data_IF_218494931644
#
_entry.id   IF_218494931644
#
_cell.length_a   1.000
_cell.length_b   1.000
_cell.length_c   1.000
_cell.angle_alpha   90.00
_cell.angle_beta   90.00
_cell.angle_gamma   90.00
#
_symmetry.space_group_name_H-M   'P 1'
#
loop_
_entity.id
_entity.type
_entity.pdbx_description
1 polymer ?
#
# COMPACT_ATOMS: atom_id res chain seq x y z
N UNK A 1 -4.42 -21.92 -0.53
CA UNK A 1 -4.76 -21.96 -1.56
C UNK A 1 -4.01 -21.28 -2.76
N UNK A 2 -3.68 -21.71 -3.95
CA UNK A 2 -3.25 -21.58 -4.92
C UNK A 2 -3.19 -19.77 -5.47
N UNK A 3 -1.58 -19.27 -5.39
CA UNK A 3 -2.15 -18.15 -6.71
C UNK A 3 -0.85 -18.52 -7.52
N UNK A 4 -1.52 -18.27 -8.82
CA UNK A 4 -0.03 -19.36 -10.05
C UNK A 4 0.73 -18.27 -10.29
N UNK A 5 2.13 -18.69 -10.23
CA UNK A 5 2.74 -18.68 -11.20
C UNK A 5 2.74 -19.75 -12.30
N UNK A 6 3.56 -19.18 -13.41
CA UNK A 6 3.90 -19.82 -14.19
C UNK A 6 2.52 -19.91 -15.62
N UNK A 7 2.37 -19.63 -16.35
CA UNK A 7 2.74 -20.15 -17.72
C UNK A 7 3.17 -19.43 -19.11
N UNK A 8 4.10 -18.97 -19.09
CA UNK A 8 5.05 -18.46 -20.15
C UNK A 8 5.68 -19.86 -21.01
N UNK A 9 5.26 -19.50 -22.27
CA UNK A 9 4.70 -20.81 -23.41
C UNK A 9 4.01 -21.45 -23.47
N UNK A 10 3.67 -22.25 -24.12
CA UNK A 10 3.96 -22.35 -25.82
C UNK A 10 3.02 -21.74 -26.91
N UNK A 11 2.54 -20.61 -27.20
CA UNK A 11 2.01 -20.41 -28.91
C UNK A 11 2.93 -19.42 -29.26
N UNK A 12 3.25 -20.21 -30.83
CA UNK A 12 3.98 -20.24 -31.54
C UNK A 12 3.65 -18.64 -31.99
N UNK A 13 4.46 -17.84 -31.95
CA UNK A 13 4.37 -16.14 -32.18
C UNK A 13 4.10 -15.30 -31.20
N UNK A 14 3.85 -15.53 -29.80
CA UNK A 14 3.32 -14.80 -28.71
C UNK A 14 4.77 -13.87 -28.13
N UNK A 15 5.04 -12.64 -28.02
CA UNK A 15 6.45 -11.72 -27.81
C UNK A 15 6.30 -11.85 -26.51
N UNK A 16 8.31 -12.33 -26.18
CA UNK A 16 8.31 -12.36 -25.05
C UNK A 16 7.94 -10.32 -24.25
N UNK A 17 8.06 -10.67 -22.90
CA UNK A 17 7.76 -9.55 -22.50
C UNK A 17 8.41 -9.32 -21.34
N UNK A 18 9.31 -8.48 -20.67
CA UNK A 18 9.90 -7.63 -19.89
C UNK A 18 9.81 -6.67 -19.29
N UNK A 19 9.79 -6.27 -17.98
CA UNK A 19 9.68 -4.65 -17.61
C UNK A 19 10.69 -4.09 -16.58
N UNK A 20 11.04 -3.19 -17.12
CA UNK A 20 12.55 -2.65 -16.36
C UNK A 20 12.53 -1.61 -16.30
N UNK A 21 12.49 -1.03 -14.33
CA UNK A 21 12.22 0.02 -13.89
C UNK A 21 13.91 0.84 -13.69
N UNK A 22 13.71 2.24 -13.75
CA UNK A 22 14.65 3.28 -13.75
C UNK A 22 15.04 2.85 -12.25
N UNK A 23 14.27 2.63 -11.58
CA UNK A 23 14.77 2.58 -9.84
C UNK A 23 13.30 1.52 -9.36
N UNK A 24 13.58 0.79 -8.93
CA UNK A 24 12.89 0.02 -7.56
C UNK A 24 12.07 0.49 -7.13
N UNK A 25 11.85 1.75 -6.69
CA UNK A 25 11.25 2.46 -5.51
C UNK A 25 10.80 3.99 -5.96
N UNK A 26 9.50 4.22 -5.71
CA UNK A 26 8.98 5.28 -5.98
C UNK A 26 8.00 5.48 -4.80
N UNK A 27 7.61 7.19 -4.54
CA UNK A 27 7.03 7.80 -3.40
C UNK A 27 5.66 7.47 -4.42
N UNK A 28 4.00 7.82 -3.21
CA UNK A 28 2.80 8.29 -3.48
C UNK A 28 3.36 9.90 -4.21
N UNK A 29 2.87 9.94 -5.65
CA UNK A 29 2.98 11.29 -6.34
C UNK A 29 3.96 11.39 -6.72
N UNK A 30 5.32 10.50 -6.95
CA UNK A 30 6.59 10.09 -7.27
C UNK A 30 5.95 9.73 -8.89
N UNK A 31 6.98 10.02 -10.07
CA UNK A 31 6.78 9.98 -11.31
C UNK A 31 7.60 8.53 -11.34
N UNK A 32 7.29 7.20 -11.91
CA UNK A 32 7.87 6.03 -11.98
C UNK A 32 8.20 5.39 -13.29
N UNK A 33 9.80 6.06 -13.59
CA UNK A 33 10.20 5.62 -14.82
C UNK A 33 10.64 4.57 -15.16
N UNK A 34 10.09 3.55 -16.30
CA UNK A 34 10.68 2.36 -16.88
C UNK A 34 10.71 1.88 -18.13
N UNK A 35 10.78 0.87 -18.88
CA UNK A 35 10.69 0.49 -20.26
C UNK A 35 9.77 -0.68 -19.75
N UNK A 36 8.97 -0.78 -21.14
CA UNK A 36 8.46 -2.21 -21.03
C UNK A 36 9.19 -2.68 -22.41
N UNK A 37 10.10 -4.02 -22.59
CA UNK A 37 10.77 -4.44 -23.14
C UNK A 37 10.05 -6.07 -24.27
N UNK A 38 9.97 -5.55 -25.24
CA UNK A 38 9.33 -6.80 -26.46
C UNK A 38 10.51 -7.69 -27.11
N UNK A 39 10.46 -8.67 -27.30
CA UNK A 39 10.68 -9.64 -27.71
C UNK A 39 10.09 -10.40 -28.82
N UNK A 40 10.26 -9.97 -30.37
CA UNK A 40 9.18 -10.98 -31.26
C UNK A 40 9.65 -12.54 -30.93
N UNK A 41 8.71 -13.45 -31.84
CA UNK A 41 8.68 -14.55 -31.89
C UNK A 41 9.57 -15.56 -32.43
N UNK A 42 8.59 -16.02 -33.51
CA UNK A 42 9.17 -16.99 -34.81
C UNK A 42 9.09 -16.10 -36.21
N UNK A 43 7.87 -15.28 -35.80
CA UNK A 43 7.17 -14.79 -37.06
C UNK A 43 6.90 -13.33 -36.49
N UNK A 44 6.26 -12.13 -37.55
CA UNK A 44 6.56 -11.48 -37.11
C UNK A 44 5.00 -11.36 -36.51
N UNK A 45 4.78 -10.07 -36.05
CA UNK A 45 3.74 -10.14 -34.87
C UNK A 45 3.04 -8.82 -34.96
N UNK A 46 1.43 -8.60 -35.00
CA UNK A 46 0.77 -7.23 -34.41
C UNK A 46 0.60 -7.02 -33.21
N UNK A 47 1.28 -5.60 -32.73
CA UNK A 47 1.11 -5.89 -31.44
C UNK A 47 -0.21 -4.60 -31.67
N UNK A 48 -1.26 -5.21 -31.07
CA UNK A 48 -2.28 -4.32 -30.57
C UNK A 48 -2.68 -3.09 -29.26
N UNK A 49 -1.84 -3.76 -28.44
CA UNK A 49 -1.91 -2.84 -27.25
C UNK A 49 -0.69 -3.00 -25.92
N UNK A 50 0.19 -2.13 -25.83
CA UNK A 50 1.04 -2.16 -24.32
C UNK A 50 0.09 -1.80 -23.20
N UNK A 51 0.26 -1.78 -22.21
CA UNK A 51 -0.35 -1.33 -20.96
C UNK A 51 0.60 -1.85 -19.83
N UNK A 52 0.36 -1.02 -18.88
CA UNK A 52 1.14 -1.46 -17.51
C UNK A 52 0.13 -0.66 -16.34
N UNK A 53 -0.39 -1.85 -15.55
CA UNK A 53 -0.82 -1.35 -14.72
C UNK A 53 -0.33 -1.38 -12.83
N UNK A 54 -0.56 -0.53 -12.34
CA UNK A 54 -0.25 -0.40 -10.84
C UNK A 54 -1.35 -1.30 -10.05
N UNK A 55 -0.64 -2.43 -9.32
CA UNK A 55 -1.58 -2.61 -8.27
C UNK A 55 -1.32 -3.58 -7.70
N UNK A 56 -2.08 -2.79 -6.15
CA UNK A 56 -1.78 -2.87 -4.81
C UNK A 56 -2.50 -4.51 -4.19
N UNK A 57 -1.25 -5.01 -3.75
CA UNK A 57 -1.85 -6.59 -3.09
C UNK A 57 -1.91 -6.10 -1.67
N UNK A 58 -3.19 -6.01 -1.03
CA UNK A 58 -3.67 -6.23 0.17
C UNK A 58 -4.63 -7.19 0.89
N UNK A 59 -4.53 -7.09 2.01
CA UNK A 59 -5.28 -8.33 2.45
C UNK A 59 -6.49 -8.55 2.00
N UNK A 60 -7.52 -7.49 1.51
CA UNK A 60 -8.73 -7.62 1.15
C UNK A 60 -8.67 -8.63 -0.19
N UNK A 61 -7.44 -8.30 -1.10
CA UNK A 61 -7.18 -8.77 -2.75
C UNK A 61 -6.42 -7.97 -3.24
N UNK A 62 -6.23 -8.07 -4.68
CA UNK A 62 -5.63 -6.99 -5.80
C UNK A 62 -6.82 -5.86 -6.07
N UNK A 63 -5.74 -4.96 -5.88
CA UNK A 63 -7.28 -3.49 -6.57
C UNK A 63 -5.88 -2.73 -7.68
N UNK A 64 -6.27 -2.87 -8.90
CA UNK A 64 -6.16 -1.98 -9.77
C UNK A 64 -5.95 -0.42 -9.13
N UNK A 65 -5.08 0.54 -9.45
CA UNK A 65 -4.53 1.51 -8.78
C UNK A 65 -4.82 2.62 -9.92
N UNK A 66 -4.49 2.02 -11.24
CA UNK A 66 -4.36 3.09 -11.98
C UNK A 66 -3.53 2.15 -13.35
N UNK A 67 -4.01 2.78 -14.20
CA UNK A 67 -3.23 2.14 -15.87
C UNK A 67 -2.67 3.00 -16.90
N UNK A 68 -1.57 2.51 -17.09
CA UNK A 68 -0.93 3.54 -18.65
C UNK A 68 -0.98 3.04 -19.63
N UNK A 69 -1.74 3.34 -20.71
CA UNK A 69 -1.39 3.07 -22.27
C UNK A 69 -0.18 3.25 -23.12
N UNK A 70 1.34 2.37 -22.56
CA UNK A 70 2.02 2.58 -23.08
C UNK A 70 2.87 2.48 -24.57
N UNK A 71 1.94 1.15 -25.63
CA UNK A 71 1.68 1.99 -26.65
C UNK A 71 0.15 1.18 -27.40
N UNK A 72 -0.09 1.67 -28.59
CA UNK A 72 -1.33 1.41 -29.04
C UNK A 72 -0.95 0.32 -30.47
N UNK A 73 -0.42 0.68 -31.38
CA UNK A 73 -0.02 -0.75 -32.42
C UNK A 73 1.42 -0.11 -32.97
N UNK A 74 1.94 -1.06 -32.64
CA UNK A 74 3.79 -1.67 -33.52
C UNK A 74 3.05 -2.97 -34.38
N UNK A 75 4.27 -3.13 -35.16
CA UNK A 75 4.64 -4.35 -35.94
C UNK A 75 5.92 -4.76 -35.20
N UNK A 76 5.86 -6.15 -34.76
CA UNK A 76 7.17 -6.50 -34.02
C UNK A 76 7.40 -7.68 -35.08
N UNK A 77 8.64 -7.47 -35.91
CA UNK A 77 9.12 -8.57 -36.80
C UNK A 77 9.65 -10.00 -36.02
N UNK A 78 10.31 -11.03 -36.46
CA UNK A 78 10.43 -11.70 -35.91
C UNK A 78 12.26 -11.51 -35.43
N UNK A 79 12.19 -12.31 -33.63
CA UNK A 79 13.38 -12.05 -33.01
C UNK A 79 13.36 -10.22 -32.88
N UNK A 80 12.86 -9.20 -33.54
CA UNK A 80 12.87 -8.07 -33.22
C UNK A 80 13.08 -7.87 -31.71
N UNK A 81 13.81 -6.94 -31.31
CA UNK A 81 14.02 -6.11 -29.99
C UNK A 81 13.36 -4.83 -30.12
N UNK A 82 12.27 -4.49 -29.48
CA UNK A 82 11.55 -3.13 -29.18
C UNK A 82 11.45 -2.93 -27.67
N UNK A 83 12.28 -1.69 -27.08
CA UNK A 83 12.18 -0.92 -25.88
C UNK A 83 10.82 0.22 -26.30
N UNK A 84 9.88 0.51 -24.92
CA UNK A 84 8.80 0.92 -24.93
C UNK A 84 8.78 1.70 -23.41
N UNK A 85 9.70 3.29 -23.68
CA UNK A 85 9.23 3.87 -22.47
C UNK A 85 8.21 4.39 -22.42
N UNK A 86 8.73 4.39 -20.59
CA UNK A 86 6.92 4.82 -19.58
C UNK A 86 7.17 5.71 -18.47
N UNK A 87 6.52 6.54 -18.12
CA UNK A 87 6.56 7.54 -16.87
C UNK A 87 5.34 7.26 -16.20
N UNK A 88 4.66 6.63 -15.78
CA UNK A 88 3.74 6.62 -14.52
C UNK A 88 3.77 7.15 -13.52
N UNK A 89 2.84 7.98 -13.44
CA UNK A 89 2.64 8.81 -12.18
C UNK A 89 1.77 7.93 -11.15
N UNK A 90 2.37 7.20 -9.76
CA UNK A 90 1.93 6.74 -8.95
C UNK A 90 0.30 7.90 -8.01
N UNK A 91 -0.24 7.13 -8.04
CA UNK A 91 -1.44 7.99 -7.62
C UNK A 91 -1.28 8.01 -5.79
N UNK A 92 -1.54 9.14 -5.74
CA UNK A 92 -1.55 9.69 -4.21
C UNK A 92 -2.37 8.63 -2.86
N UNK A 93 -3.00 8.15 -3.23
CA UNK A 93 -3.35 6.80 -3.09
C UNK A 93 -2.94 5.29 -2.62
N UNK A 94 -1.76 5.43 -3.38
CA UNK A 94 -0.40 4.23 -3.47
C UNK A 94 -0.45 3.97 -1.82
N UNK A 95 -0.64 2.95 -1.69
CA UNK A 95 -0.34 2.70 -0.24
C UNK A 95 1.30 2.14 -0.12
N UNK A 96 2.22 2.78 0.71
CA UNK A 96 3.17 2.32 0.99
C UNK A 96 3.56 0.72 1.51
N UNK A 97 4.30 0.33 1.28
CA UNK A 97 4.72 -1.21 1.35
C UNK A 97 6.00 -1.62 2.21
N UNK A 98 6.46 -0.10 2.90
CA UNK A 98 7.60 -0.47 3.87
C UNK A 98 7.35 0.36 5.06
N UNK A 99 7.66 0.24 6.16
CA UNK A 99 7.69 1.50 7.20
C UNK A 99 8.56 1.09 8.24
N UNK A 100 9.32 2.00 8.81
CA UNK A 100 10.11 1.92 9.76
C UNK A 100 11.77 0.83 9.33
N UNK A 101 12.13 1.51 8.28
CA UNK A 101 13.09 0.37 7.66
C UNK A 101 12.77 -0.96 6.95
N UNK A 102 11.50 -1.66 7.31
CA UNK A 102 11.17 -3.44 7.14
C UNK A 102 9.79 -2.97 6.22
N UNK A 103 9.65 -4.43 5.29
CA UNK A 103 8.69 -4.49 4.28
C UNK A 103 7.39 -4.62 5.85
N UNK A 104 6.32 -4.32 4.61
CA UNK A 104 4.76 -4.47 5.55
C UNK A 104 4.04 -5.78 5.08
N UNK A 105 4.33 -6.48 5.87
CA UNK A 105 3.47 -7.72 5.94
C UNK A 105 2.10 -7.54 5.16
N UNK A 106 1.88 -8.06 4.26
CA UNK A 106 0.32 -8.42 3.38
C UNK A 106 0.01 -7.02 2.92
N UNK A 107 1.02 -5.91 2.69
CA UNK A 107 1.21 -4.81 1.84
C UNK A 107 1.76 -4.88 0.97
N UNK A 108 1.54 -5.24 -0.53
CA UNK A 108 2.76 -5.13 -2.07
C UNK A 108 2.09 -4.00 -2.80
N UNK A 109 3.10 -3.86 -3.52
CA UNK A 109 2.60 -2.93 -4.82
C UNK A 109 3.60 -3.56 -6.10
N UNK A 110 2.59 -4.10 -7.32
CA UNK A 110 3.35 -4.47 -8.31
C UNK A 110 2.74 -3.73 -9.80
N UNK A 111 3.86 -3.90 -10.43
CA UNK A 111 3.07 -3.87 -11.86
C UNK A 111 2.96 -4.28 -12.27
N UNK A 112 2.00 -4.88 -13.38
CA UNK A 112 1.15 -5.52 -14.57
C UNK A 112 1.40 -5.23 -15.63
N UNK A 113 2.69 -5.88 -16.78
CA UNK A 113 2.73 -5.39 -18.03
C UNK A 113 1.94 -6.58 -18.56
N UNK A 114 0.79 -6.06 -19.53
CA UNK A 114 -0.19 -6.85 -20.52
C UNK A 114 0.24 -6.26 -21.39
N UNK A 115 -0.24 -7.41 -22.60
CA UNK A 115 0.22 -6.63 -24.21
C UNK A 115 -0.30 -7.44 -25.05
N UNK A 116 -1.33 -6.88 -25.49
CA UNK A 116 -2.10 -7.95 -26.23
C UNK A 116 -1.48 -7.86 -28.13
N UNK A 117 -1.04 -9.09 -28.30
CA UNK A 117 -0.68 -9.48 -29.84
C UNK A 117 -1.06 -10.57 -30.65
N UNK A 118 -1.79 -10.26 -31.85
CA UNK A 118 -2.65 -11.30 -33.04
C UNK A 118 -3.51 -12.41 -31.99
N UNK A 119 -4.41 -11.34 -31.19
CA UNK A 119 -5.68 -12.00 -30.27
C UNK A 119 -5.06 -12.83 -28.78
N UNK A 120 -3.88 -13.10 -28.89
CA UNK A 120 -3.16 -13.48 -27.61
C UNK A 120 -2.61 -12.46 -26.46
N UNK A 121 -2.87 -12.48 -25.63
CA UNK A 121 -2.47 -11.74 -24.25
C UNK A 121 -1.08 -12.47 -23.51
N UNK A 122 -0.35 -11.61 -23.22
CA UNK A 122 1.08 -11.74 -22.86
C UNK A 122 1.17 -11.28 -21.23
N UNK A 123 1.34 -11.62 -20.38
CA UNK A 123 1.28 -10.88 -18.95
C UNK A 123 2.40 -10.97 -18.17
N UNK A 124 2.86 -10.16 -17.75
CA UNK A 124 4.29 -10.22 -17.11
C UNK A 124 4.16 -9.37 -15.64
N UNK A 125 4.37 -9.68 -14.41
CA UNK A 125 4.07 -9.06 -12.89
C UNK A 125 5.90 -9.14 -13.17
N UNK A 126 6.50 -7.82 -12.77
CA UNK A 126 7.97 -8.04 -12.24
C UNK A 126 7.68 -8.03 -10.67
N UNK A 127 8.88 -7.95 -10.29
CA UNK A 127 8.73 -8.11 -8.48
C UNK A 127 7.75 -6.47 -7.66
N UNK A 128 7.97 -7.00 -6.82
CA UNK A 128 6.92 -6.06 -6.31
C UNK A 128 8.06 -4.29 -5.97
N UNK A 129 7.09 -3.43 -6.10
CA UNK A 129 7.53 -2.21 -5.92
C UNK A 129 7.80 -2.05 -4.35
N UNK A 130 8.95 -1.01 -3.88
CA UNK A 130 9.05 -0.40 -3.07
C UNK A 130 8.42 0.88 -2.84
N UNK A 131 7.53 1.20 -1.99
CA UNK A 131 6.58 2.28 -2.17
C UNK A 131 7.07 2.66 -0.16
N UNK A 132 8.06 3.75 -0.43
CA UNK A 132 8.41 4.41 0.66
C UNK A 132 7.41 5.00 1.53
N UNK A 133 6.56 5.62 2.84
CA UNK A 133 6.17 6.18 3.38
C UNK A 133 6.67 7.98 3.10
N UNK A 134 5.28 8.45 2.82
CA UNK A 134 5.65 9.92 2.50
C UNK A 134 6.21 10.72 3.92
N UNK A 135 6.90 11.55 3.82
CA UNK A 135 7.82 11.88 5.36
C UNK A 135 6.17 12.41 6.34
N UNK A 136 5.03 12.94 5.70
CA UNK A 136 3.74 13.08 6.51
C UNK A 136 3.32 12.09 7.11
N UNK A 137 3.46 10.82 6.14
CA UNK A 137 3.17 9.58 6.55
C UNK A 137 4.66 9.34 7.79
N UNK A 138 5.43 9.03 7.91
CA UNK A 138 6.37 8.87 8.98
C UNK A 138 6.07 10.06 10.16
N UNK A 139 5.67 11.07 9.97
CA UNK A 139 5.36 11.99 11.00
C UNK A 139 4.27 11.38 11.69
N UNK A 140 3.31 10.87 11.30
CA UNK A 140 2.24 10.14 12.54
C UNK A 140 2.82 9.11 12.79
N UNK A 141 3.53 8.34 12.36
CA UNK A 141 4.17 6.59 12.47
C UNK A 141 4.71 7.14 13.72
N UNK A 142 5.82 8.03 13.80
CA UNK A 142 6.95 8.12 14.45
C UNK A 142 6.37 9.11 15.65
N UNK A 143 5.36 9.78 15.58
CA UNK A 143 4.03 10.06 16.70
C UNK A 143 3.59 9.18 17.26
N UNK A 144 2.66 8.09 16.58
CA UNK A 144 2.23 6.79 17.41
C UNK A 144 3.22 6.05 17.86
N UNK A 145 4.34 5.76 17.50
CA UNK A 145 5.60 5.60 17.88
C UNK A 145 6.03 5.65 19.53
N UNK A 146 6.46 7.09 19.42
CA UNK A 146 6.36 8.20 20.42
C UNK A 146 5.93 7.68 21.99
N UNK A 147 4.52 7.52 21.44
CA UNK A 147 3.58 7.34 22.46
C UNK A 147 3.57 5.82 23.02
N UNK A 148 4.27 5.26 22.47
CA UNK A 148 4.88 3.24 22.60
C UNK A 148 3.34 2.84 21.74
N UNK A 149 2.89 3.42 20.97
CA UNK A 149 1.95 2.50 20.28
C UNK A 149 2.74 1.56 18.78
N UNK A 150 2.02 0.19 19.01
CA UNK A 150 3.16 -0.62 18.12
C UNK A 150 2.63 -1.29 17.22
N UNK A 151 2.78 -1.45 16.14
CA UNK A 151 2.16 -1.53 14.88
C UNK A 151 1.80 -2.97 14.72
N UNK A 152 0.79 -3.62 14.24
CA UNK A 152 0.42 -4.94 14.52
C UNK A 152 0.70 -5.26 12.76
N UNK A 153 1.45 -6.57 12.74
CA UNK A 153 1.61 -7.46 11.83
C UNK A 153 0.22 -7.94 11.15
N UNK A 154 -0.10 -7.45 9.42
CA UNK A 154 -0.98 -8.09 8.81
C UNK A 154 -2.43 -7.36 9.11
N UNK A 155 -2.44 -5.52 9.88
CA UNK A 155 -3.88 -4.99 9.66
C UNK A 155 -5.22 -5.55 8.40
N UNK A 156 -6.18 -5.94 9.13
CA UNK A 156 -6.89 -6.07 7.76
C UNK A 156 -7.55 -5.29 7.25
N UNK A 157 -7.36 -4.78 5.96
CA UNK A 157 -8.00 -3.70 5.48
C UNK A 157 -9.26 -4.17 4.54
N UNK A 158 -10.35 -2.96 4.88
CA UNK A 158 -11.57 -3.95 3.55
C UNK A 158 -10.78 -3.42 2.32
N UNK A 159 -10.98 -4.09 1.52
CA UNK A 159 -10.88 -4.01 -0.03
C UNK A 159 -11.39 -3.00 -0.44
N UNK A 160 -10.65 -1.87 -0.70
CA UNK A 160 -10.95 -0.45 -1.85
C UNK A 160 -11.94 0.32 -0.67
N UNK A 161 -11.86 0.26 0.54
CA UNK A 161 -11.88 1.61 1.57
C UNK A 161 -10.53 2.98 0.63
N UNK A 162 -11.37 3.86 0.84
CA UNK A 162 -10.05 4.55 0.53
C UNK A 162 -8.99 4.82 1.88
N UNK A 163 -7.48 4.84 1.55
CA UNK A 163 -6.49 5.49 2.37
C UNK A 163 -6.42 3.45 2.89
N UNK A 164 -4.77 3.93 3.56
CA UNK A 164 -3.72 2.45 4.10
C UNK A 164 -4.53 2.29 5.38
N UNK A 165 -4.88 1.48 5.99
CA UNK A 165 -5.38 1.23 7.37
C UNK A 165 -4.68 0.37 8.18
N UNK A 166 -3.25 1.19 8.78
CA UNK A 166 -2.73 0.05 10.31
C UNK A 166 -3.47 0.17 11.94
N UNK A 167 -3.15 -0.94 12.17
CA UNK A 167 -3.24 -1.05 13.28
C UNK A 167 -2.27 -0.94 14.47
N UNK A 168 -2.66 -0.52 16.16
CA UNK A 168 -1.44 -0.86 16.60
C UNK A 168 -1.94 -0.93 18.05
N UNK A 169 -0.96 -1.64 18.68
CA UNK A 169 -1.44 -2.31 20.20
C UNK A 169 -0.91 -0.91 20.52
N UNK A 170 -1.82 -0.29 22.15
CA UNK A 170 -1.46 0.57 22.98
C UNK A 170 -0.24 0.02 23.75
N UNK A 171 0.54 1.35 24.65
CA UNK A 171 1.64 1.00 25.33
C UNK A 171 0.84 0.71 26.50
N UNK A 172 1.87 0.15 27.63
CA UNK A 172 1.35 0.00 28.87
C UNK A 172 0.65 1.10 29.49
N UNK A 173 1.01 2.22 29.31
CA UNK A 173 0.08 3.25 29.95
C UNK A 173 -1.36 3.96 29.31
N UNK A 174 -1.49 3.33 28.00
CA UNK A 174 -2.80 3.25 27.54
C UNK A 174 -3.51 1.84 27.03
N UNK A 175 -2.99 0.60 27.34
CA UNK A 175 -3.70 -0.54 27.36
C UNK A 175 -4.25 -0.60 28.50
N UNK A 176 -5.13 0.31 29.52
CA UNK A 176 -5.82 0.67 30.23
C UNK A 176 -7.13 1.12 29.53
N UNK A 177 -7.10 2.16 29.21
CA UNK A 177 -8.15 3.21 28.55
C UNK A 177 -8.42 2.37 26.83
N UNK A 178 -7.61 2.18 26.26
CA UNK A 178 -8.09 0.72 25.03
C UNK A 178 -7.42 -0.37 24.94
N UNK A 179 -8.47 -1.24 23.49
CA UNK A 179 -7.66 -2.67 23.48
C UNK A 179 -6.96 -2.36 22.48
N UNK A 180 -6.41 -1.38 21.31
CA UNK A 180 -6.55 -1.09 19.81
C UNK A 180 -6.62 0.39 19.62
N UNK A 181 -5.48 0.70 18.72
CA UNK A 181 -5.74 1.92 17.71
C UNK A 181 -5.32 1.74 16.86
N UNK A 182 -6.46 1.96 15.66
CA UNK A 182 -6.38 1.66 14.19
C UNK A 182 -6.45 3.33 13.63
N UNK A 183 -4.93 3.38 12.36
CA UNK A 183 -5.07 4.78 11.80
C UNK A 183 -5.02 4.45 10.34
N UNK A 184 -6.22 5.49 9.55
CA UNK A 184 -6.11 5.53 8.35
C UNK A 184 -5.70 6.53 7.51
N UNK A 185 -4.92 6.40 6.70
CA UNK A 185 -3.95 7.28 6.27
C UNK A 185 -3.88 7.72 5.05
N UNK A 186 -4.49 9.02 4.32
CA UNK A 186 -4.97 9.42 3.31
C UNK A 186 -3.85 10.59 2.92
N UNK A 187 -3.22 10.05 1.66
CA UNK A 187 -2.60 11.06 1.24
C UNK A 187 -3.15 12.08 0.06
N UNK A 188 -3.16 13.07 0.34
CA UNK A 188 -3.19 13.79 -1.88
C UNK A 188 -1.68 14.90 -1.79
N UNK A 189 -2.02 15.58 -2.88
CA UNK A 189 -1.38 16.65 -3.22
C UNK A 189 -0.70 17.74 -1.94
N UNK A 190 -1.59 18.02 -0.80
CA UNK A 190 -1.12 18.74 0.40
C UNK A 190 -0.91 18.12 1.31
N UNK A 191 -1.04 17.02 1.99
CA UNK A 191 -0.66 16.10 2.96
C UNK A 191 -1.33 15.03 3.37
N UNK A 192 -1.23 14.69 4.02
CA UNK A 192 -1.93 13.64 5.05
C UNK A 192 -3.08 13.36 5.81
N UNK A 193 -3.83 13.18 5.86
CA UNK A 193 -5.27 13.02 6.65
C UNK A 193 -4.66 11.75 7.53
N UNK A 194 -5.08 12.06 8.40
CA UNK A 194 -5.06 10.60 9.34
C UNK A 194 -6.06 10.36 10.54
N UNK A 195 -6.71 10.04 10.39
CA UNK A 195 -8.16 9.32 10.91
C UNK A 195 -8.03 8.40 11.72
N UNK A 196 -7.73 8.81 13.16
CA UNK A 196 -7.20 7.71 14.63
C UNK A 196 -8.44 7.08 15.05
N UNK A 197 -8.80 5.90 15.34
CA UNK A 197 -9.75 5.26 16.04
C UNK A 197 -9.19 4.33 17.39
N UNK A 198 -9.92 4.73 18.37
CA UNK A 198 -9.51 4.06 19.30
C UNK A 198 -10.03 3.31 19.69
N UNK A 199 -10.21 1.74 20.17
CA UNK A 199 -11.55 0.85 20.07
C UNK A 199 -11.45 0.43 22.18
N UNK A 200 -12.35 0.84 22.17
CA UNK A 200 -12.88 0.52 24.34
C UNK A 200 -14.05 -0.83 24.04
N UNK A 201 -13.36 -1.73 23.57
CA UNK A 201 -13.92 -2.99 23.75
C UNK A 201 -15.32 -3.20 22.95
N UNK A 202 -14.96 -2.30 21.75
CA UNK A 202 -16.35 -2.50 21.14
C UNK A 202 -17.43 -1.33 20.42
N UNK A 203 -16.64 0.03 20.94
CA UNK A 203 -16.76 1.00 20.90
C UNK A 203 -15.87 1.90 20.00
N UNK A 204 -15.76 2.64 19.13
CA UNK A 204 -14.67 2.74 18.31
C UNK A 204 -14.39 4.71 18.93
N UNK A 205 -14.06 5.62 19.92
CA UNK A 205 -13.71 7.08 19.39
C UNK A 205 -12.28 7.15 18.70
N UNK A 206 -13.21 7.85 18.64
CA UNK A 206 -12.29 8.85 16.44
C UNK A 206 -11.52 9.78 16.91
N UNK A 207 -10.68 10.05 16.11
CA UNK A 207 -9.50 11.40 16.60
C UNK A 207 -9.41 11.61 14.79
N UNK A 208 -9.06 12.43 14.27
CA UNK A 208 -8.06 12.96 13.22
C UNK A 208 -7.15 13.92 13.10
N UNK A 209 -6.05 14.25 12.64
CA UNK A 209 -5.14 14.93 12.34
C UNK A 209 -4.54 15.15 10.77
N UNK A 210 -4.32 16.74 10.49
CA UNK A 210 -3.39 17.30 9.20
C UNK A 210 -2.60 16.91 9.29
N UNK A 211 -1.34 16.35 8.42
CA UNK A 211 0.38 16.96 7.77
C UNK A 211 0.23 17.06 7.15
N UNK A 212 0.26 18.43 6.61
CA UNK A 212 1.07 19.15 4.81
C UNK A 212 2.38 18.37 5.31
N UNK A 213 2.47 18.54 3.41
CA UNK A 213 3.76 18.21 3.01
C UNK A 213 4.44 19.15 2.85
N UNK A 214 5.63 19.15 4.01
CA UNK A 214 6.76 20.44 4.22
C UNK A 214 6.68 21.41 5.10
N UNK A 215 6.14 20.77 6.31
CA UNK A 215 6.20 21.33 7.47
C UNK A 215 6.83 20.34 8.40
N UNK A 216 7.87 20.30 8.76
CA UNK A 216 8.56 19.81 9.67
C UNK A 216 8.70 20.69 10.98
N UNK A 217 7.93 20.86 11.57
CA UNK A 217 8.14 21.03 13.11
C UNK A 217 6.80 20.97 14.26
N UNK A 218 5.52 20.82 13.41
CA UNK A 218 4.21 20.48 14.59
C UNK A 218 5.14 19.17 15.41
N UNK A 219 4.16 19.10 16.75
CA UNK A 219 4.54 17.70 18.06
C UNK A 219 3.24 17.24 17.78
N UNK A 220 3.68 16.02 16.31
CA UNK A 220 2.21 15.36 16.27
C UNK A 220 2.30 14.16 17.52
N UNK A 221 2.94 13.89 18.17
CA UNK A 221 2.71 13.18 19.30
C UNK A 221 2.13 14.27 20.95
N UNK A 222 2.26 15.20 20.63
CA UNK A 222 1.41 16.03 21.75
C UNK A 222 0.05 16.39 21.27
N UNK A 223 0.06 16.54 19.76
CA UNK A 223 -1.33 16.89 19.55
C UNK A 223 -2.36 15.05 19.80
N UNK A 224 -1.62 13.90 19.24
CA UNK A 224 -2.34 13.01 19.73
C UNK A 224 -2.91 12.49 20.74
N UNK A 225 -1.88 12.85 22.08
CA UNK A 225 -1.69 12.62 23.31
C UNK A 225 -2.63 13.55 23.65
N UNK A 226 -2.92 15.07 23.54
CA UNK A 226 -4.11 15.81 23.96
C UNK A 226 -5.41 15.39 23.33
N UNK A 227 -5.11 14.61 22.34
CA UNK A 227 -6.51 14.05 21.45
C UNK A 227 -6.87 13.02 22.20
N UNK A 228 -5.86 11.77 22.95
CA UNK A 228 -6.39 10.65 24.04
C UNK A 228 -6.81 11.28 25.09
N UNK A 229 -5.88 11.86 25.89
CA UNK A 229 -6.31 12.75 27.03
C UNK A 229 -7.65 13.31 27.18
N UNK A 230 -8.23 14.08 26.16
CA UNK A 230 -9.37 14.55 26.35
C UNK A 230 -10.74 13.80 25.70
N UNK A 231 -10.47 12.71 24.49
CA UNK A 231 -11.29 12.04 24.70
C UNK A 231 -11.67 10.59 24.98
N UNK A 232 -10.19 9.90 24.85
CA UNK A 232 -10.44 8.35 24.60
C UNK A 232 -10.51 8.33 26.41
N UNK A 233 -9.62 8.95 27.08
CA UNK A 233 -9.77 8.62 28.94
C UNK A 233 -10.68 8.61 29.45
N UNK A 234 -11.63 10.11 29.51
CA UNK A 234 -12.64 10.37 29.93
C UNK A 234 -13.77 9.22 29.20
N UNK A 235 -13.91 9.04 28.16
CA UNK A 235 -14.71 8.09 27.82
C UNK A 235 -14.67 6.51 28.11
N UNK A 236 -13.47 6.13 28.63
CA UNK A 236 -13.03 5.07 29.35
C UNK A 236 -13.94 4.99 30.76
N UNK A 237 -13.12 5.91 31.54
CA UNK A 237 -13.61 6.20 32.93
C UNK A 237 -14.99 6.41 32.86
N UNK A 238 -15.81 7.13 31.91
CA UNK A 238 -17.62 7.46 31.98
C UNK A 238 -18.05 5.75 31.57
N UNK A 239 -17.25 4.62 31.19
CA UNK A 239 -17.71 3.63 30.78
C UNK A 239 -17.19 2.04 31.59
N UNK A 240 -16.78 2.81 33.30
CA UNK A 240 -16.66 2.03 34.53
C UNK A 240 -15.32 1.02 34.01
N UNK A 241 -14.44 1.08 32.90
CA UNK A 241 -13.54 0.58 32.83
C UNK A 241 -12.58 0.44 33.53
N UNK A 242 -12.09 -0.64 34.55
CA UNK A 242 -10.48 -1.22 35.06
C UNK A 242 -10.10 -2.00 34.77
N UNK A 243 -8.65 -2.06 34.41
CA UNK A 243 -7.39 -2.82 34.06
C UNK A 243 -7.69 -4.12 35.07
N UNK A 244 -8.50 -4.77 34.64
CA UNK A 244 -8.57 -6.28 35.64
C UNK A 244 -9.21 -7.45 34.61
N UNK A 245 -8.36 -7.99 34.24
CA UNK A 245 -9.23 -9.09 32.97
C UNK A 245 -7.92 -9.97 32.82
N UNK A 246 -7.25 -10.41 33.60
CA UNK A 246 -6.15 -11.74 33.59
C UNK A 246 -7.49 -12.81 33.76
N UNK A 247 -7.74 -13.77 32.54
CA UNK A 247 -8.81 -14.30 32.18
C UNK A 247 -7.95 -15.79 33.27
N UNK A 248 -8.84 -15.76 34.49
CA UNK A 248 -8.44 -17.12 35.44
C UNK A 248 -8.78 -18.42 34.31
N UNK A 249 -7.11 -19.07 34.68
CA UNK A 249 -7.05 -20.79 33.75
C UNK A 249 -8.63 -21.71 34.33
N UNK A 250 -9.27 -21.66 33.57
CA UNK A 250 -10.44 -22.49 34.30
C UNK A 250 -9.76 -23.89 34.37
N UNK A 251 -9.25 -24.86 35.50
CA UNK A 251 -8.79 -26.20 35.24
C UNK A 251 -9.94 -27.10 36.31
N UNK A 252 -10.45 -27.53 35.36
CA UNK A 252 -11.20 -29.21 36.19
C UNK A 252 -12.11 -30.05 35.50
#
# INVERSE_FOLDING_TARGET
MVFTRLLGALGVGVPRVATVLAAPAARPGELLAGEVRLTGGRRDAEVARVAVALVALLPGGPVELDRLRVAARLRLGAGQRCALPFDLALPWSTPFTEAYGAPLAGHAVVLRTEVVADRTVARRDPPPLRVPPLPAHDAVLDALARLGFRPVAAPGGEPGAPGQRLVFRPAAQYAHACSGLAAVLRADAGGVAAELAADLRGRAVRGSLWVPHGEPGADRAAEIDDWFQRTVLPAADGAGWTATGARPANGS
#
